data_IF_705564437997
#
_entry.id   IF_705564437997
#
_cell.length_a   1.000
_cell.length_b   1.000
_cell.length_c   1.000
_cell.angle_alpha   90.00
_cell.angle_beta   90.00
_cell.angle_gamma   90.00
#
_symmetry.space_group_name_H-M   'P 1'
#
loop_
_entity.id
_entity.type
_entity.pdbx_description
1 polymer ?
#
# COMPACT_ATOMS: atom_id res chain seq x y z
N UNK A 1 -11.30 6.75 6.09
CA UNK A 1 -10.14 8.20 5.76
C UNK A 1 -10.81 9.21 5.70
N UNK A 2 -11.12 9.55 4.47
CA UNK A 2 -11.98 11.09 4.20
C UNK A 2 -12.58 11.40 5.36
N UNK A 3 -13.38 10.70 6.28
CA UNK A 3 -14.11 10.96 7.18
C UNK A 3 -12.80 11.30 8.74
N UNK A 4 -11.85 10.74 8.93
CA UNK A 4 -10.84 10.74 10.05
C UNK A 4 -9.99 12.27 9.40
N UNK A 5 -9.74 12.80 7.97
CA UNK A 5 -9.16 13.67 7.87
C UNK A 5 -10.29 15.28 7.73
N UNK A 6 -11.54 14.94 7.92
CA UNK A 6 -12.48 16.18 7.95
C UNK A 6 -12.61 16.46 9.26
N UNK A 7 -12.06 15.30 10.27
CA UNK A 7 -12.38 15.99 12.02
C UNK A 7 -10.84 15.90 12.32
N UNK A 8 -9.78 15.75 11.84
CA UNK A 8 -8.68 16.49 11.87
C UNK A 8 -7.21 16.18 10.94
N UNK A 9 -7.24 16.86 9.75
CA UNK A 9 -6.49 16.56 8.52
C UNK A 9 -4.90 16.96 8.85
N UNK A 10 -4.60 17.46 10.89
CA UNK A 10 -3.19 17.31 10.89
C UNK A 10 -2.82 16.18 11.53
N UNK A 11 -3.89 15.41 11.74
CA UNK A 11 -3.87 13.73 12.60
C UNK A 11 -3.33 12.98 11.68
N UNK A 12 -1.90 12.31 11.78
CA UNK A 12 -1.83 10.90 11.41
C UNK A 12 -2.32 9.63 11.41
N UNK A 13 -2.77 9.09 10.05
CA UNK A 13 -3.94 8.24 10.24
C UNK A 13 -2.91 6.76 10.02
N UNK A 14 -3.47 6.13 10.56
CA UNK A 14 -2.92 4.51 10.56
C UNK A 14 -3.65 3.32 9.95
N UNK A 15 -2.92 2.94 8.97
CA UNK A 15 -3.49 1.80 8.22
C UNK A 15 -3.16 0.60 8.74
N UNK A 16 -3.57 -0.41 9.12
CA UNK A 16 -3.25 -1.92 8.97
C UNK A 16 -3.24 -2.68 7.39
N UNK A 17 -2.71 -3.38 7.45
CA UNK A 17 -2.95 -4.12 6.18
C UNK A 17 -2.24 -5.72 6.50
N UNK A 18 -3.30 -6.76 6.65
CA UNK A 18 -2.85 -8.09 5.87
C UNK A 18 -3.97 -8.66 4.99
N UNK A 19 -3.63 -9.03 3.98
CA UNK A 19 -4.32 -9.59 2.77
C UNK A 19 -2.98 -9.50 1.28
N UNK A 20 -4.15 -9.78 0.39
CA UNK A 20 -3.32 -10.24 -0.74
C UNK A 20 -3.85 -8.88 -1.82
N UNK A 21 -4.31 -7.89 -1.09
CA UNK A 21 -4.94 -6.74 -2.19
C UNK A 21 -6.12 -7.28 -2.19
N UNK A 22 -7.13 -6.68 -3.44
CA UNK A 22 -8.17 -7.09 -3.77
C UNK A 22 -8.54 -7.03 -5.24
N UNK A 23 -9.39 -6.56 -6.13
CA UNK A 23 -9.48 -5.71 -7.45
C UNK A 23 -8.59 -4.36 -7.73
N UNK A 24 -8.45 -4.85 -8.91
CA UNK A 24 -7.39 -3.54 -9.14
C UNK A 24 -7.83 -2.22 -9.04
N UNK A 25 -9.14 -1.61 -9.77
CA UNK A 25 -9.82 -0.25 -9.37
C UNK A 25 -9.99 -0.05 -7.92
N UNK A 26 -11.02 -0.74 -7.31
CA UNK A 26 -11.13 -0.55 -5.73
C UNK A 26 -9.50 -0.17 -5.02
N UNK A 27 -8.35 -0.83 -5.40
CA UNK A 27 -7.17 -0.85 -4.88
C UNK A 27 -6.54 0.42 -5.34
N UNK A 28 -6.86 0.71 -6.51
CA UNK A 28 -6.35 2.06 -6.91
C UNK A 28 -6.99 3.44 -6.38
N UNK A 29 -8.72 3.02 -5.99
CA UNK A 29 -9.71 3.83 -5.32
C UNK A 29 -9.05 4.50 -3.95
N UNK A 30 -8.18 3.52 -3.58
CA UNK A 30 -8.18 3.90 -1.93
C UNK A 30 -6.71 4.42 -1.98
N UNK A 31 -5.63 3.99 -3.17
CA UNK A 31 -4.47 4.63 -3.35
C UNK A 31 -4.95 6.25 -3.63
N UNK A 32 -5.54 6.47 -4.85
CA UNK A 32 -5.98 8.06 -4.87
C UNK A 32 -6.94 8.72 -3.72
N UNK A 33 -7.22 7.91 -2.86
CA UNK A 33 -8.03 8.38 -1.61
C UNK A 33 -6.55 9.14 -0.56
N UNK A 34 -5.30 8.29 -0.84
CA UNK A 34 -4.96 8.06 -0.06
C UNK A 34 -3.64 9.03 -0.20
N UNK A 35 -3.59 9.93 -1.29
CA UNK A 35 -2.75 10.59 -1.91
C UNK A 35 -3.75 11.98 -1.85
N UNK A 36 -4.61 11.99 -1.56
CA UNK A 36 -5.37 13.07 -1.72
C UNK A 36 -6.09 14.15 -0.54
N UNK A 37 -5.38 13.35 0.58
CA UNK A 37 -5.63 13.55 1.62
C UNK A 37 -4.74 14.34 2.26
N UNK A 38 -4.83 15.48 3.01
CA UNK A 38 -3.82 16.00 3.57
C UNK A 38 -3.11 15.60 5.19
N UNK A 39 -4.09 14.51 5.89
CA UNK A 39 -3.56 13.58 7.03
C UNK A 39 -2.32 13.04 6.10
N UNK A 40 -1.19 12.82 7.05
CA UNK A 40 -0.36 11.83 6.66
C UNK A 40 -1.04 10.24 6.61
N UNK A 41 -0.64 9.38 5.71
CA UNK A 41 -1.18 7.73 5.65
C UNK A 41 -0.18 7.37 6.54
N UNK A 42 0.06 6.72 8.00
CA UNK A 42 1.01 5.72 7.98
C UNK A 42 0.58 4.19 7.91
N UNK A 43 1.08 3.66 7.09
CA UNK A 43 1.21 2.00 6.81
C UNK A 43 1.43 0.97 7.96
N UNK A 44 1.22 -0.16 8.39
CA UNK A 44 1.45 -1.17 8.98
C UNK A 44 1.04 -2.26 8.18
N UNK A 45 2.20 -3.16 7.95
CA UNK A 45 1.89 -4.94 7.35
C UNK A 45 2.11 -5.33 8.89
N UNK A 46 0.78 -6.21 9.08
CA UNK A 46 0.80 -7.59 9.57
C UNK A 46 0.25 -8.65 9.11
N UNK A 47 0.99 -9.13 9.35
CA UNK A 47 0.98 -10.65 8.80
C UNK A 47 1.84 -10.36 7.50
N UNK A 48 0.81 -9.95 6.23
CA UNK A 48 1.27 -10.45 5.09
C UNK A 48 0.48 -9.27 3.81
N UNK A 49 1.24 -8.40 3.14
CA UNK A 49 0.89 -7.74 2.48
C UNK A 49 1.42 -8.15 0.70
N UNK A 50 0.32 -8.84 0.23
CA UNK A 50 0.77 -9.40 -1.58
C UNK A 50 0.06 -8.22 -2.11
N UNK A 51 0.29 -8.31 -3.53
CA UNK A 51 0.01 -7.69 -4.61
C UNK A 51 -0.14 -6.19 -4.87
N UNK A 52 -2.01 -5.97 -4.57
CA UNK A 52 -1.73 -4.43 -4.12
C UNK A 52 -1.99 -3.96 -2.91
N UNK A 53 -1.94 -5.25 -1.84
CA UNK A 53 -1.93 -4.92 -0.51
C UNK A 53 -0.30 -4.37 -0.19
N UNK A 54 1.00 -4.80 -1.40
CA UNK A 54 1.70 -4.21 -0.99
C UNK A 54 2.47 -3.46 -1.41
N UNK A 55 1.97 -2.76 -2.98
CA UNK A 55 1.62 -1.27 -3.27
C UNK A 55 0.88 -0.47 -2.17
N UNK A 56 -0.13 -0.54 -1.81
CA UNK A 56 -0.73 0.23 -0.80
C UNK A 56 0.00 0.43 0.30
N UNK A 57 1.27 -0.54 1.27
CA UNK A 57 1.50 -0.39 2.01
C UNK A 57 3.23 0.18 1.87
N UNK A 58 3.83 0.17 0.29
CA UNK A 58 4.66 1.03 -0.04
C UNK A 58 3.87 2.73 -0.36
N UNK A 59 2.80 2.53 -0.27
CA UNK A 59 2.04 3.84 -0.74
C UNK A 59 2.11 5.15 0.25
N UNK A 60 2.29 4.79 1.95
CA UNK A 60 2.18 5.17 3.02
C UNK A 60 3.37 6.23 2.95
N UNK A 61 2.95 7.14 3.91
CA UNK A 61 3.90 8.53 4.05
C UNK A 61 5.36 8.11 4.18
N UNK A 62 5.43 8.91 3.66
CA UNK A 62 7.69 8.22 3.76
C UNK A 62 8.29 7.91 4.95
N UNK A 63 8.94 7.37 5.35
CA UNK A 63 9.40 7.30 6.84
C UNK A 63 8.59 7.29 7.82
N UNK A 64 7.29 6.30 7.24
CA UNK A 64 5.90 5.95 8.21
C UNK A 64 5.88 4.45 7.82
N UNK A 65 6.22 4.04 6.88
CA UNK A 65 5.84 2.70 6.57
C UNK A 65 6.49 1.07 7.50
N UNK A 66 5.57 0.67 7.86
CA UNK A 66 5.81 -0.45 8.65
C UNK A 66 5.59 -1.84 8.44
N UNK A 67 6.34 -2.99 9.37
CA UNK A 67 5.91 -4.48 9.10
C UNK A 67 6.48 -4.59 10.51
N UNK A 68 5.73 -5.79 10.80
CA UNK A 68 5.89 -6.87 11.86
C UNK A 68 7.03 -7.47 11.15
N UNK A 69 8.10 -8.30 12.04
CA UNK A 69 9.24 -9.22 11.80
C UNK A 69 8.90 -9.84 10.81
N UNK A 70 7.58 -10.88 11.64
CA UNK A 70 7.30 -12.03 10.71
C UNK A 70 7.14 -11.61 9.09
N UNK A 71 6.40 -10.50 9.52
CA UNK A 71 5.24 -10.42 7.68
C UNK A 71 6.12 -10.84 6.62
N UNK A 72 5.40 -10.66 5.30
CA UNK A 72 5.45 -10.89 4.56
C UNK A 72 5.02 -10.09 3.11
N UNK A 73 6.17 -9.79 2.43
CA UNK A 73 5.22 -8.58 1.23
C UNK A 73 5.62 -9.51 -0.04
N UNK A 74 5.00 -9.04 -0.91
CA UNK A 74 5.16 -9.11 -2.45
C UNK A 74 4.38 -8.70 -3.01
N UNK A 75 5.29 -8.52 -4.43
CA UNK A 75 4.57 -7.90 -5.58
C UNK A 75 5.25 -8.69 -6.68
N UNK A 76 3.84 -7.86 -7.57
CA UNK A 76 3.41 -8.93 -9.07
C UNK A 76 3.31 -7.95 -9.68
N UNK A 77 3.23 -8.08 -11.18
CA UNK A 77 2.68 -7.19 -11.88
C UNK A 77 1.06 -7.51 -12.05
N UNK A 78 -0.05 -6.51 -12.16
CA UNK A 78 -1.36 -6.16 -12.20
C UNK A 78 -1.63 -7.73 -13.33
N UNK A 79 -2.63 -8.19 -13.18
CA UNK A 79 -2.98 -9.30 -13.89
C UNK A 79 -4.81 -9.26 -14.42
N UNK A 80 -5.07 -9.54 -15.93
CA UNK A 80 -6.24 -9.15 -16.38
C UNK A 80 -6.27 -10.26 -17.30
N UNK A 81 -7.92 -10.68 -17.72
CA UNK A 81 -7.82 -11.26 -18.68
C UNK A 81 -9.31 -10.19 -19.82
N UNK A 82 -8.94 -10.00 -21.22
CA UNK A 82 -9.79 -9.71 -21.86
C UNK A 82 -10.51 -10.60 -23.11
N UNK A 83 -11.38 -10.86 -23.49
CA UNK A 83 -12.16 -11.28 -24.66
C UNK A 83 -13.30 -10.81 -24.85
N UNK A 84 -13.69 -10.91 -26.87
CA UNK A 84 -14.67 -9.72 -27.72
C UNK A 84 -13.49 -9.89 -28.90
N UNK A 85 -13.93 -8.80 -29.73
CA UNK A 85 -13.24 -8.65 -31.01
C UNK A 85 -11.63 -8.31 -30.59
N UNK A 86 -11.08 -8.38 -31.95
CA UNK A 86 -10.00 -7.79 -31.65
C UNK A 86 -9.65 -6.54 -31.60
N UNK A 87 -10.27 -5.71 -31.51
CA UNK A 87 -10.45 -4.30 -30.99
C UNK A 87 -10.68 -4.11 -29.41
N UNK A 88 -11.81 -4.97 -28.85
CA UNK A 88 -11.98 -5.01 -27.24
C UNK A 88 -10.98 -5.57 -26.64
N UNK A 89 -10.40 -6.75 -27.11
CA UNK A 89 -8.68 -7.15 -26.34
C UNK A 89 -8.16 -6.18 -26.44
N UNK A 90 -7.59 -5.91 -27.61
CA UNK A 90 -6.40 -4.27 -27.50
C UNK A 90 -6.76 -3.26 -26.58
N UNK A 91 -8.22 -2.53 -27.07
CA UNK A 91 -8.72 -1.87 -25.91
C UNK A 91 -7.94 -2.03 -24.12
N UNK A 92 -8.27 -3.35 -23.69
CA UNK A 92 -8.33 -3.67 -22.38
C UNK A 92 -6.86 -4.35 -22.22
N UNK A 93 -6.58 -4.51 -23.26
CA UNK A 93 -4.72 -4.92 -22.82
C UNK A 93 -4.01 -3.65 -22.76
N UNK A 94 -4.25 -2.88 -23.70
CA UNK A 94 -3.66 -0.84 -23.60
C UNK A 94 -3.78 -0.42 -22.35
N UNK A 95 -5.18 -0.92 -21.64
CA UNK A 95 -5.73 -0.50 -20.29
C UNK A 95 -4.73 -0.69 -19.04
N UNK A 96 -4.41 -2.28 -19.28
CA UNK A 96 -3.73 -2.88 -18.01
C UNK A 96 -2.41 -2.56 -18.64
N UNK A 97 -1.79 -2.32 -19.14
CA UNK A 97 -0.43 -2.01 -19.60
C UNK A 97 -0.37 -0.22 -19.22
N UNK A 98 -1.15 0.74 -19.44
CA UNK A 98 -1.10 1.59 -19.09
C UNK A 98 -1.27 2.12 -17.19
N UNK A 99 -1.81 1.14 -16.87
CA UNK A 99 -2.08 0.94 -15.13
C UNK A 99 -0.51 0.46 -14.68
N UNK A 100 -0.62 -0.50 -15.38
CA UNK A 100 0.80 -1.31 -14.89
C UNK A 100 1.89 -0.50 -14.54
N UNK A 101 2.16 0.58 -16.11
CA UNK A 101 3.06 1.00 -15.96
C UNK A 101 3.13 2.26 -15.11
N UNK A 102 1.88 3.11 -14.92
CA UNK A 102 1.99 3.94 -13.85
C UNK A 102 2.15 3.12 -12.31
N UNK A 103 1.46 2.29 -12.15
CA UNK A 103 2.43 1.29 -10.59
C UNK A 103 3.80 1.04 -10.32
N UNK A 104 4.51 1.32 -11.48
CA UNK A 104 5.66 0.65 -11.58
C UNK A 104 6.77 1.49 -11.56
N UNK A 105 5.93 2.93 -12.16
CA UNK A 105 7.09 4.55 -12.26
C UNK A 105 6.35 4.93 -10.16
N UNK A 106 5.69 4.48 -9.73
CA UNK A 106 4.57 5.30 -8.65
C UNK A 106 5.70 4.27 -7.37
N UNK A 107 5.57 2.61 -7.60
CA UNK A 107 6.39 1.98 -7.03
C UNK A 107 8.18 2.41 -6.93
N UNK A 108 8.65 2.84 -8.43
CA UNK A 108 10.31 3.40 -8.06
C UNK A 108 10.32 4.36 -7.73
N UNK A 109 9.35 5.27 -7.73
CA UNK A 109 9.79 6.43 -6.81
C UNK A 109 9.43 6.34 -5.21
N UNK A 110 8.41 5.37 -4.76
CA UNK A 110 8.04 5.60 -3.50
C UNK A 110 9.74 4.51 -2.54
N UNK A 111 10.01 3.39 -3.37
CA UNK A 111 10.85 2.70 -3.13
C UNK A 111 12.41 3.13 -3.08
N UNK A 112 13.06 4.11 -4.24
CA UNK A 112 13.79 4.74 -4.60
C UNK A 112 14.54 3.51 -5.39
N UNK A 113 13.70 2.68 -5.60
CA UNK A 113 14.88 1.20 -7.05
C UNK A 113 14.26 2.39 -8.66
N UNK A 114 15.51 1.86 -9.33
CA UNK A 114 14.83 2.19 -10.61
C UNK A 114 14.39 1.50 -11.17
N UNK A 115 13.59 2.10 -12.40
CA UNK A 115 12.47 1.36 -13.05
C UNK A 115 12.88 0.37 -13.77
N UNK A 116 13.68 0.39 -14.43
CA UNK A 116 14.24 -1.24 -14.71
C UNK A 116 14.12 -2.31 -13.85
N UNK A 117 14.47 -1.95 -12.83
CA UNK A 117 15.03 -3.41 -11.34
C UNK A 117 13.48 -3.13 -11.10
N UNK A 118 12.24 -2.45 -11.00
CA UNK A 118 10.70 -2.80 -10.56
C UNK A 118 10.08 -3.24 -11.76
N UNK A 119 10.31 -3.22 -13.10
CA UNK A 119 9.85 -3.49 -14.28
C UNK A 119 10.49 -5.18 -14.11
N UNK A 120 11.85 -5.57 -14.24
CA UNK A 120 12.30 -6.96 -14.00
C UNK A 120 12.00 -7.86 -12.94
N UNK A 121 11.88 -7.34 -11.43
CA UNK A 121 11.67 -8.14 -10.35
C UNK A 121 10.02 -8.21 -10.33
N UNK A 122 9.37 -7.23 -10.62
CA UNK A 122 7.87 -7.65 -11.23
C UNK A 122 7.21 -8.42 -12.07
N UNK A 123 7.81 -9.20 -12.95
CA UNK A 123 7.58 -9.85 -14.11
C UNK A 123 7.15 -11.27 -13.34
N UNK A 124 7.53 -11.63 -12.17
CA UNK A 124 7.15 -12.22 -11.78
C UNK A 124 6.81 -12.20 -10.24
N UNK A 125 6.39 -13.04 -9.49
CA UNK A 125 6.04 -12.77 -8.13
C UNK A 125 6.98 -12.58 -7.07
N UNK A 126 7.76 -11.69 -6.59
CA UNK A 126 8.62 -11.29 -5.43
C UNK A 126 7.99 -11.17 -4.42
N UNK A 127 8.63 -11.95 -3.64
CA UNK A 127 8.64 -12.41 -2.21
C UNK A 127 9.41 -11.82 -1.34
N UNK A 128 9.22 -11.15 -0.35
CA UNK A 128 10.41 -10.70 0.83
C UNK A 128 9.98 -10.37 2.12
N UNK A 129 10.77 -10.75 2.65
CA UNK A 129 10.73 -11.05 4.35
C UNK A 129 10.81 -9.40 4.29
N UNK A 130 10.42 -8.81 5.71
CA UNK A 130 10.13 -7.92 6.36
C UNK A 130 11.69 -7.21 6.16
N UNK A 131 12.29 -7.67 6.35
CA UNK A 131 14.02 -7.01 6.11
C UNK A 131 14.36 -6.88 4.81
N UNK A 132 14.28 -7.96 4.00
CA UNK A 132 14.34 -7.78 2.73
C UNK A 132 12.98 -6.43 1.72
N UNK A 133 12.46 -6.41 2.34
CA UNK A 133 11.25 -5.44 2.28
C UNK A 133 11.59 -4.11 2.45
N UNK A 134 12.39 -4.03 4.04
CA UNK A 134 12.99 -2.83 4.10
C UNK A 134 13.93 -2.14 3.13
N UNK A 135 14.85 -3.09 2.98
CA UNK A 135 16.57 -3.06 1.96
C UNK A 135 15.64 -2.76 0.76
N UNK A 136 14.40 -3.43 0.63
CA UNK A 136 14.31 -3.13 -1.48
C UNK A 136 13.64 -0.92 -1.16
N UNK A 137 13.00 -0.73 0.28
CA UNK A 137 12.33 0.20 0.46
C UNK A 137 11.17 0.76 0.13
N UNK A 138 10.40 -0.99 0.15
CA UNK A 138 8.30 -0.76 0.59
C UNK A 138 8.18 -0.54 1.94
N UNK A 139 9.20 -0.34 3.02
CA UNK A 139 8.74 -0.32 4.52
C UNK A 139 10.01 1.10 4.97
N UNK A 140 9.71 1.42 6.04
CA UNK A 140 10.86 2.32 6.62
C UNK A 140 11.40 1.66 8.01
N UNK A 141 10.62 0.95 8.77
CA UNK A 141 10.94 0.06 9.76
C UNK A 141 10.17 -1.23 10.08
N UNK A 142 11.04 -2.17 10.74
CA UNK A 142 10.15 -3.32 11.20
C UNK A 142 9.94 -3.03 12.46
N UNK A 143 8.70 -3.21 13.31
CA UNK A 143 8.32 -2.91 14.17
C UNK A 143 7.30 -3.57 14.80
N UNK A 144 7.61 -3.88 16.14
CA UNK A 144 6.29 -4.30 16.95
C UNK A 144 5.16 -3.68 17.73
N UNK A 145 3.85 -3.71 17.28
CA UNK A 145 3.50 -2.18 18.37
C UNK A 145 3.94 -2.63 19.89
N UNK A 146 3.72 -1.51 20.75
CA UNK A 146 3.81 -1.61 21.55
C UNK A 146 3.01 -2.09 22.45
N UNK A 147 3.09 -3.14 23.55
CA UNK A 147 2.11 -3.82 24.28
C UNK A 147 1.44 -2.71 25.33
N UNK A 148 -0.08 -2.69 25.20
CA UNK A 148 -0.90 -2.14 25.95
C UNK A 148 -0.89 -2.61 26.90
N UNK A 149 -0.43 -1.20 27.88
CA UNK A 149 0.02 -1.36 29.24
C UNK A 149 -2.09 -1.51 29.89
N UNK A 150 -1.95 -2.51 30.65
CA UNK A 150 -3.48 -2.85 30.77
C UNK A 150 -3.67 -1.30 31.74
N UNK A 151 -2.97 -1.14 32.30
CA UNK A 151 -3.52 0.57 33.19
C UNK A 151 -3.16 1.89 32.02
N UNK A 152 -3.53 1.71 31.18
CA UNK A 152 -3.36 3.12 30.16
C UNK A 152 -5.04 3.56 30.44
N UNK A 153 -4.55 5.13 30.80
CA UNK A 153 -5.84 5.59 31.82
C UNK A 153 -6.58 5.80 29.99
N UNK A 154 -7.74 5.40 29.73
CA UNK A 154 -8.70 5.86 28.83
C UNK A 154 -8.67 7.35 28.63
N UNK A 155 -7.81 7.79 27.44
CA UNK A 155 -7.68 8.94 27.06
C UNK A 155 -9.35 8.92 26.50
N UNK A 156 -10.19 10.36 27.54
CA UNK A 156 -11.72 10.07 27.44
C UNK A 156 -11.71 10.00 25.24
N UNK A 157 -13.05 9.92 25.35
CA UNK A 157 -13.29 9.84 24.47
C UNK A 157 -14.08 11.70 23.80
N UNK A 158 -13.40 12.83 24.06
CA UNK A 158 -13.70 14.46 23.80
C UNK A 158 -14.08 14.33 22.64
N UNK A 159 -15.50 14.94 22.82
CA UNK A 159 -16.26 15.36 22.03
C UNK A 159 -17.42 14.81 21.28
N UNK A 160 -18.35 13.97 21.60
CA UNK A 160 -19.86 13.40 20.83
C UNK A 160 -20.09 14.21 20.02
N UNK A 161 -21.17 14.07 19.48
CA UNK A 161 -21.63 14.78 17.77
C UNK A 161 -22.63 15.96 18.62
N UNK A 162 -21.46 17.25 18.42
CA UNK A 162 -22.21 18.26 18.41
C UNK A 162 -22.35 19.32 17.28
#
# INVERSE_FOLDING_TARGET
MLYLDSIDNAKRMYMYINGPGGDLTPSLAIYDTMQSLQSPVTTHCVGYAYNLAAFLLAAGEKGNRFAMPLSRVALQSPAGAARGQADDIRIEANELLRIRDYLFNELAKKTGQPIERITQDLGRMKRLSAQEALDYGLIDRIVRPPRIKADAPNKEAGTGLG
#
